data_IF_340043314369
#
_entry.id   IF_340043314369
#
_cell.length_a   1.000
_cell.length_b   1.000
_cell.length_c   1.000
_cell.angle_alpha   90.00
_cell.angle_beta   90.00
_cell.angle_gamma   90.00
#
_symmetry.space_group_name_H-M   'P 1'
#
loop_
_entity.id
_entity.type
_entity.pdbx_description
1 polymer ?
#
# COMPACT_ATOMS: atom_id res chain seq x y z
N UNK A 1 -3.31 -13.53 7.64
CA UNK A 1 -3.10 -13.31 9.65
C UNK A 1 -2.85 -12.54 9.97
N UNK A 2 -1.39 -11.57 9.86
CA UNK A 2 -1.06 -10.84 10.00
C UNK A 2 -1.72 -9.56 10.89
N UNK A 3 -2.55 -8.78 9.18
CA UNK A 3 -3.66 -7.87 9.09
C UNK A 3 -4.86 -8.01 9.62
N UNK A 4 -5.34 -9.61 9.61
CA UNK A 4 -6.35 -9.76 10.85
C UNK A 4 -6.34 -9.54 12.41
N UNK A 5 -5.43 -10.20 12.72
CA UNK A 5 -4.51 -9.57 13.83
C UNK A 5 -4.76 -7.94 14.79
N UNK A 6 -3.97 -7.63 13.64
CA UNK A 6 -3.68 -6.08 14.10
C UNK A 6 -5.03 -5.21 13.82
N UNK A 7 -6.18 -5.39 13.24
CA UNK A 7 -7.55 -4.92 12.67
C UNK A 7 -7.85 -5.17 14.19
N UNK A 8 -8.04 -6.74 14.42
CA UNK A 8 -8.92 -7.15 15.13
C UNK A 8 -8.21 -6.57 16.75
N UNK A 9 -7.22 -6.24 17.25
CA UNK A 9 -6.72 -5.71 18.34
C UNK A 9 -7.11 -4.20 18.18
N UNK A 10 -6.59 -3.40 17.28
CA UNK A 10 -7.16 -2.02 17.11
C UNK A 10 -8.62 -1.97 17.33
N UNK A 11 -9.72 -2.33 16.47
CA UNK A 11 -11.10 -2.38 16.89
C UNK A 11 -11.38 -3.02 18.19
N UNK A 12 -10.68 -3.82 19.04
CA UNK A 12 -11.07 -4.02 20.64
C UNK A 12 -10.11 -2.82 21.32
N UNK A 13 -9.51 -2.60 21.07
CA UNK A 13 -8.85 -1.16 21.65
C UNK A 13 -9.89 0.02 21.66
N UNK A 14 -9.76 0.33 20.30
CA UNK A 14 -11.24 1.56 20.01
C UNK A 14 -12.45 0.74 20.85
N UNK A 15 -13.15 0.05 20.62
CA UNK A 15 -13.94 -0.29 21.86
C UNK A 15 -14.32 -0.33 23.48
N UNK A 16 -13.02 -0.53 23.81
CA UNK A 16 -12.71 -0.71 25.31
C UNK A 16 -12.50 1.04 25.74
N UNK A 17 -11.48 2.17 24.64
CA UNK A 17 -11.24 3.34 25.19
C UNK A 17 -13.16 4.11 25.19
N UNK A 18 -12.53 4.98 26.55
CA UNK A 18 -13.65 6.05 26.84
C UNK A 18 -13.59 7.30 25.33
N UNK A 19 -12.49 7.61 24.97
CA UNK A 19 -12.66 8.72 24.03
C UNK A 19 -11.62 7.89 22.60
N UNK A 20 -12.26 8.12 21.60
CA UNK A 20 -11.27 7.36 20.55
C UNK A 20 -11.46 8.71 19.56
N UNK A 21 -10.10 9.12 18.76
CA UNK A 21 -9.04 9.15 19.24
C UNK A 21 -8.90 9.92 20.57
N UNK A 22 -7.71 9.83 20.98
CA UNK A 22 -7.38 10.51 22.36
C UNK A 22 -7.70 12.03 22.07
N UNK A 23 -7.63 13.02 23.37
CA UNK A 23 -7.43 14.29 23.27
C UNK A 23 -6.07 14.69 22.79
N UNK A 24 -5.97 15.88 22.39
CA UNK A 24 -4.62 16.50 21.83
C UNK A 24 -4.18 15.64 20.39
N UNK A 25 -4.33 14.76 20.08
CA UNK A 25 -3.74 13.72 19.03
C UNK A 25 -4.25 14.67 17.77
N UNK A 26 -3.35 14.53 16.60
CA UNK A 26 -3.83 15.66 15.07
C UNK A 26 -4.73 14.85 14.82
N UNK A 27 -5.90 15.59 13.91
CA UNK A 27 -6.41 14.84 13.00
C UNK A 27 -5.87 14.20 11.89
N UNK A 28 -6.07 13.18 11.19
CA UNK A 28 -5.59 12.39 10.11
C UNK A 28 -5.93 13.16 8.71
N UNK A 29 -5.24 13.70 7.79
CA UNK A 29 -5.43 14.25 6.45
C UNK A 29 -6.06 13.19 5.64
N UNK A 30 -7.48 12.92 6.18
CA UNK A 30 -8.18 11.93 5.42
C UNK A 30 -8.12 12.49 3.71
N UNK A 31 -8.56 13.81 3.62
CA UNK A 31 -8.61 14.11 1.65
C UNK A 31 -7.34 13.79 1.03
N UNK A 32 -6.05 13.76 1.61
CA UNK A 32 -5.05 13.57 0.78
C UNK A 32 -4.72 12.09 0.83
N UNK A 33 -5.12 11.69 1.81
CA UNK A 33 -5.03 9.92 1.77
C UNK A 33 -5.96 8.93 1.07
N UNK A 34 -7.03 9.82 0.76
CA UNK A 34 -8.29 9.58 0.29
C UNK A 34 -7.95 9.58 -1.66
N UNK A 35 -7.55 10.67 -1.94
CA UNK A 35 -6.55 10.79 -3.24
C UNK A 35 -5.40 9.89 -3.03
N UNK A 36 -4.51 9.97 -2.57
CA UNK A 36 -3.60 8.50 -2.27
C UNK A 36 -3.85 7.31 -2.84
N UNK A 37 -4.92 6.84 -1.94
CA UNK A 37 -6.24 5.67 -1.99
C UNK A 37 -6.43 5.37 -3.55
N UNK A 38 -7.15 6.74 -4.35
CA UNK A 38 -7.15 6.46 -5.93
C UNK A 38 -5.85 6.36 -6.65
N UNK A 39 -5.05 6.80 -6.36
CA UNK A 39 -3.60 6.27 -7.07
C UNK A 39 -3.33 4.62 -7.38
N UNK A 40 -3.48 4.30 -5.60
CA UNK A 40 -2.93 2.81 -5.16
C UNK A 40 -3.92 1.83 -5.88
N UNK A 41 -5.19 1.94 -6.18
CA UNK A 41 -6.52 1.83 -6.53
C UNK A 41 -6.01 0.91 -8.14
N UNK A 42 -5.59 2.40 -8.98
CA UNK A 42 -5.37 3.09 -10.19
C UNK A 42 -4.15 1.69 -10.45
N UNK A 43 -3.27 1.45 -10.01
CA UNK A 43 -2.12 0.76 -9.88
C UNK A 43 -2.26 -0.66 -9.86
N UNK A 44 -3.39 -1.06 -9.35
CA UNK A 44 -4.31 -2.29 -8.88
C UNK A 44 -4.99 -2.65 -10.25
N UNK A 45 -5.54 -1.56 -10.94
CA UNK A 45 -6.01 -1.51 -12.13
C UNK A 45 -5.14 -1.69 -13.45
N UNK A 46 -3.82 -0.88 -13.29
CA UNK A 46 -2.49 -1.51 -14.44
C UNK A 46 -1.97 -2.34 -14.11
N UNK A 47 -1.98 -3.28 -13.07
CA UNK A 47 -1.63 -4.20 -13.19
C UNK A 47 -2.34 -5.31 -13.48
N UNK A 48 -3.58 -5.19 -13.50
CA UNK A 48 -4.09 -6.22 -13.99
C UNK A 48 -4.38 -6.16 -15.88
N UNK A 49 -4.15 -4.68 -15.76
CA UNK A 49 -4.03 -4.79 -17.31
C UNK A 49 -2.20 -5.52 -17.81
N UNK A 50 -1.36 -5.41 -17.18
CA UNK A 50 -0.14 -6.22 -17.46
C UNK A 50 -0.36 -7.33 -17.83
N UNK A 51 -1.05 -8.16 -16.57
CA UNK A 51 -1.00 -9.61 -16.29
C UNK A 51 -2.28 -9.78 -18.22
N UNK A 52 -3.45 -9.16 -18.27
CA UNK A 52 -4.00 -9.18 -19.76
C UNK A 52 -3.17 -9.36 -21.28
N UNK A 53 -2.58 -7.90 -20.92
CA UNK A 53 -1.32 -7.70 -22.18
C UNK A 53 -0.71 -9.35 -21.96
N UNK A 54 0.04 -9.71 -21.39
CA UNK A 54 0.54 -11.10 -21.08
C UNK A 54 -0.08 -12.32 -21.79
N UNK A 55 -0.98 -12.17 -21.78
CA UNK A 55 -2.43 -13.59 -22.00
C UNK A 55 -2.52 -13.60 -23.53
N UNK A 56 -2.05 -11.93 -23.80
CA UNK A 56 -2.07 -11.65 -25.46
C UNK A 56 -1.35 -11.57 -26.24
N UNK A 57 -0.26 -12.32 -25.70
CA UNK A 57 1.31 -11.93 -26.22
C UNK A 57 1.90 -11.00 -26.55
N UNK A 58 1.23 -9.44 -25.73
CA UNK A 58 1.92 -8.39 -25.89
C UNK A 58 2.82 -8.42 -25.03
N UNK A 59 4.34 -8.67 -24.61
CA UNK A 59 5.24 -8.27 -24.15
C UNK A 59 6.05 -6.63 -23.78
N UNK A 60 6.02 -5.62 -24.79
CA UNK A 60 6.15 -4.59 -24.97
C UNK A 60 4.48 -3.88 -24.35
N UNK A 61 3.87 -3.77 -24.77
CA UNK A 61 2.61 -3.60 -24.15
C UNK A 61 2.59 -3.72 -22.26
N UNK A 62 2.39 -4.72 -21.87
CA UNK A 62 3.00 -5.27 -20.70
C UNK A 62 4.09 -5.06 -19.85
N UNK A 63 5.22 -4.72 -20.75
CA UNK A 63 6.08 -3.98 -19.97
C UNK A 63 6.05 -2.35 -19.56
N UNK A 64 5.09 -1.84 -20.98
CA UNK A 64 4.70 0.01 -20.49
C UNK A 64 3.80 -0.08 -19.45
N UNK A 65 3.34 -0.74 -19.32
CA UNK A 65 2.15 -0.71 -18.04
C UNK A 65 2.66 -1.15 -16.87
N UNK A 66 3.61 -2.23 -16.77
CA UNK A 66 4.31 -2.73 -15.68
C UNK A 66 5.01 -1.36 -15.10
N UNK A 67 5.74 -0.44 -15.99
CA UNK A 67 6.28 0.76 -15.39
C UNK A 67 4.99 1.49 -14.72
N UNK A 68 4.34 1.83 -15.70
CA UNK A 68 3.35 2.57 -14.64
C UNK A 68 2.46 2.36 -13.09
N UNK A 69 2.36 0.99 -13.26
CA UNK A 69 2.09 0.29 -11.87
C UNK A 69 3.50 0.67 -11.22
N UNK A 70 4.42 0.64 -11.36
CA UNK A 70 5.96 0.83 -10.38
C UNK A 70 5.74 2.29 -9.76
N UNK A 71 5.38 3.31 -10.94
CA UNK A 71 5.31 4.62 -10.58
C UNK A 71 4.42 5.23 -9.79
N UNK A 72 2.90 4.85 -10.20
CA UNK A 72 2.09 4.75 -9.14
C UNK A 72 2.24 4.18 -7.73
N UNK A 73 2.88 2.94 -7.49
CA UNK A 73 3.16 2.53 -6.20
C UNK A 73 4.15 3.42 -5.48
N UNK A 74 5.44 3.69 -6.21
CA UNK A 74 6.49 4.47 -5.61
C UNK A 74 5.62 6.14 -5.33
N UNK A 75 5.02 6.21 -6.09
CA UNK A 75 4.50 7.95 -5.98
C UNK A 75 3.49 7.95 -5.06
N UNK A 76 2.34 6.53 -4.61
CA UNK A 76 1.78 6.10 -3.65
C UNK A 76 2.79 6.57 -2.52
N UNK A 77 3.90 5.70 -2.14
CA UNK A 77 4.51 5.45 -1.00
C UNK A 77 5.57 7.13 -0.75
N UNK A 78 5.74 7.66 -1.84
CA UNK A 78 6.81 9.19 -1.32
C UNK A 78 5.51 9.77 -0.55
N UNK A 79 4.04 10.11 -1.68
CA UNK A 79 2.91 11.00 -0.75
C UNK A 79 2.63 10.58 0.69
N UNK A 80 2.36 9.46 0.88
CA UNK A 80 2.09 8.82 2.39
C UNK A 80 3.49 8.82 2.99
N UNK A 81 5.06 8.48 2.75
CA UNK A 81 5.97 9.05 3.29
C UNK A 81 6.01 10.77 3.76
N UNK A 82 5.68 11.82 3.32
CA UNK A 82 4.97 13.45 3.38
C UNK A 82 4.21 13.09 4.37
N UNK A 83 2.83 12.62 4.29
CA UNK A 83 2.15 12.53 5.57
C UNK A 83 2.68 12.49 7.07
N UNK A 84 3.53 11.50 7.04
CA UNK A 84 3.87 10.33 8.06
C UNK A 84 4.69 11.42 8.79
N UNK A 85 5.83 12.32 7.88
CA UNK A 85 6.99 13.28 8.12
C UNK A 85 6.01 14.29 8.51
N UNK A 86 4.56 14.67 8.33
CA UNK A 86 4.18 15.62 9.37
C UNK A 86 3.50 15.21 10.32
N UNK A 87 2.35 13.98 10.43
CA UNK A 87 2.09 13.76 11.83
C UNK A 87 3.05 13.93 12.27
N UNK A 88 4.54 12.93 12.53
CA UNK A 88 5.48 12.80 13.51
C UNK A 88 6.01 14.56 14.27
N UNK A 89 5.84 15.58 13.16
CA UNK A 89 6.00 16.52 13.71
C UNK A 89 5.03 17.57 14.24
N UNK A 90 3.49 16.82 14.07
CA UNK A 90 2.47 17.21 15.21
C UNK A 90 2.52 16.39 16.16
N UNK A 91 3.09 15.84 16.82
CA UNK A 91 3.32 14.89 18.02
C UNK A 91 2.69 13.42 17.62
N UNK A 92 2.15 13.33 16.49
CA UNK A 92 2.08 11.70 17.05
C UNK A 92 2.63 10.95 16.41
N UNK A 93 3.56 10.11 17.56
CA UNK A 93 4.44 9.08 17.49
C UNK A 93 3.92 7.63 17.45
N UNK A 94 4.53 6.94 17.17
CA UNK A 94 4.78 5.58 17.73
C UNK A 94 4.18 4.93 19.53
N UNK A 95 4.82 5.60 20.05
CA UNK A 95 4.76 6.42 21.98
C UNK A 95 4.03 7.24 22.48
N UNK A 96 3.71 7.61 21.69
CA UNK A 96 2.58 8.93 22.30
C UNK A 96 1.50 8.54 22.57
N UNK A 97 0.95 7.56 22.27
CA UNK A 97 -0.21 6.91 22.61
C UNK A 97 -0.56 5.03 22.05
N UNK A 98 -1.75 4.66 22.94
CA UNK A 98 -1.60 3.16 22.22
C UNK A 98 -2.73 3.69 20.34
N UNK A 99 -3.55 4.92 20.73
CA UNK A 99 -3.44 4.94 18.97
C UNK A 99 -2.31 4.90 18.09
N UNK A 100 -1.21 5.64 18.41
CA UNK A 100 -0.15 6.64 17.60
C UNK A 100 0.89 5.21 17.28
N UNK A 101 0.78 4.31 18.58
CA UNK A 101 1.07 3.13 18.31
C UNK A 101 0.58 1.93 16.92
N UNK A 102 -0.87 1.70 17.57
CA UNK A 102 -1.72 0.93 16.36
C UNK A 102 -1.65 1.88 15.31
N UNK A 103 -1.48 2.91 15.06
CA UNK A 103 -1.73 3.44 13.72
C UNK A 103 -0.64 3.07 12.95
N UNK A 104 0.57 3.28 13.85
CA UNK A 104 2.34 3.12 13.01
C UNK A 104 2.46 1.82 12.60
N UNK A 105 1.93 0.65 13.61
CA UNK A 105 1.88 -0.46 13.49
C UNK A 105 1.47 -1.13 11.71
N UNK A 106 -0.44 -1.00 12.05
CA UNK A 106 -0.69 -1.14 11.18
C UNK A 106 -0.25 -0.58 9.86
N UNK A 107 -0.17 0.92 9.15
CA UNK A 107 -0.34 1.22 8.43
C UNK A 107 1.68 0.98 8.45
N UNK A 108 2.28 1.34 8.92
CA UNK A 108 4.02 0.68 8.53
C UNK A 108 3.81 -0.57 8.11
N UNK A 109 3.38 -1.50 8.42
CA UNK A 109 3.24 -3.10 8.20
C UNK A 109 3.14 -2.85 6.91
N UNK A 110 1.54 -2.48 6.26
CA UNK A 110 1.20 -2.20 5.14
C UNK A 110 2.02 -1.06 4.17
N UNK A 111 3.00 -0.29 4.73
CA UNK A 111 4.14 0.44 3.30
C UNK A 111 5.03 -0.73 3.46
N UNK A 112 5.32 -1.63 4.54
CA UNK A 112 6.73 -2.61 4.44
C UNK A 112 6.59 -3.68 3.47
N UNK A 113 5.34 -3.99 3.51
CA UNK A 113 4.76 -5.04 2.10
C UNK A 113 4.61 -4.23 0.99
N UNK A 114 4.26 -3.09 0.71
CA UNK A 114 3.96 -2.41 -0.51
C UNK A 114 5.01 -2.20 -0.77
N UNK A 115 6.45 -1.77 -0.45
CA UNK A 115 7.88 -1.48 -0.78
C UNK A 115 8.65 -2.75 -0.89
N UNK A 116 8.07 -4.01 -0.51
CA UNK A 116 8.50 -5.26 -1.30
C UNK A 116 8.02 -5.37 -2.11
N UNK A 117 6.53 -5.08 -1.96
CA UNK A 117 5.88 -5.37 -3.70
C UNK A 117 6.28 -4.51 -4.84
N UNK A 118 6.73 -3.27 -5.03
CA UNK A 118 7.29 -2.57 -5.38
C UNK A 118 9.24 -3.00 -5.30
N UNK A 119 9.87 -3.64 -4.67
CA UNK A 119 10.81 -4.02 -4.92
C UNK A 119 11.11 -5.42 -6.04
N UNK A 120 9.99 -5.83 -5.69
CA UNK A 120 9.80 -7.52 -6.49
C UNK A 120 9.38 -7.19 -8.04
N UNK A 121 8.65 -6.09 -8.42
CA UNK A 121 8.08 -5.86 -9.60
C UNK A 121 9.25 -5.09 -10.60
N UNK A 122 10.14 -4.19 -9.41
CA UNK A 122 11.25 -3.61 -10.25
C UNK A 122 12.52 -5.02 -10.50
N UNK A 123 12.93 -5.53 -10.00
CA UNK A 123 13.37 -6.68 -10.44
C UNK A 123 13.09 -7.53 -10.77
N UNK A 124 11.34 -7.74 -11.48
CA UNK A 124 11.12 -8.66 -12.37
C UNK A 124 11.22 -7.61 -13.87
N UNK A 125 11.02 -6.43 -13.56
CA UNK A 125 11.21 -5.53 -14.99
C UNK A 125 12.42 -4.96 -14.98
N UNK A 126 13.66 -5.11 -14.31
CA UNK A 126 14.73 -5.15 -14.26
C UNK A 126 15.48 -6.39 -15.39
N UNK A 127 15.08 -7.53 -15.08
CA UNK A 127 15.49 -8.74 -15.37
C UNK A 127 15.10 -8.72 -17.11
N UNK A 128 13.46 -8.24 -17.44
CA UNK A 128 13.23 -7.96 -19.01
C UNK A 128 13.50 -7.89 -19.70
N UNK A 129 14.23 -5.93 -19.22
CA UNK A 129 14.87 -5.08 -19.70
C UNK A 129 16.05 -5.70 -20.38
N UNK A 130 16.69 -6.34 -19.41
CA UNK A 130 18.34 -6.65 -19.95
C UNK A 130 18.09 -8.09 -20.40
N UNK A 131 16.81 -8.40 -21.53
CA UNK A 131 16.81 -9.37 -22.16
C UNK A 131 17.46 -11.07 -21.42
N UNK A 132 17.62 -11.40 -20.26
CA UNK A 132 17.84 -12.20 -19.37
C UNK A 132 16.92 -13.06 -18.58
N UNK A 133 15.58 -12.84 -19.52
CA UNK A 133 14.43 -12.95 -18.86
C UNK A 133 13.59 -13.41 -19.83
N UNK A 134 13.38 -14.34 -20.43
CA UNK A 134 11.79 -14.38 -21.16
C UNK A 134 10.98 -14.43 -20.03
N UNK A 135 9.93 -13.79 -20.12
CA UNK A 135 9.05 -13.30 -19.31
C UNK A 135 7.94 -14.09 -19.14
N UNK A 136 8.24 -14.67 -17.92
CA UNK A 136 7.42 -15.93 -17.13
C UNK A 136 6.39 -15.02 -16.33
N UNK A 137 5.12 -15.71 -17.61
CA UNK A 137 3.92 -15.72 -17.48
C UNK A 137 3.66 -15.93 -15.73
N UNK A 138 4.12 -16.55 -15.21
CA UNK A 138 3.81 -17.35 -14.04
C UNK A 138 4.26 -16.27 -13.01
N UNK A 139 5.39 -16.00 -13.45
CA UNK A 139 6.15 -15.22 -12.05
C UNK A 139 5.47 -13.57 -11.73
N UNK A 140 5.21 -13.11 -13.12
CA UNK A 140 4.55 -12.25 -13.61
C UNK A 140 3.14 -11.87 -12.44
N UNK A 141 2.05 -13.23 -13.01
CA UNK A 141 0.94 -13.48 -12.09
C UNK A 141 0.86 -13.68 -11.06
N UNK A 142 1.71 -14.48 -10.17
CA UNK A 142 2.32 -14.43 -8.63
C UNK A 142 2.82 -12.86 -8.08
N UNK A 143 3.53 -12.12 -8.93
CA UNK A 143 3.36 -10.66 -8.25
C UNK A 143 2.40 -10.13 -8.48
N UNK A 144 1.18 -10.07 -9.66
CA UNK A 144 0.22 -9.66 -9.92
C UNK A 144 -0.99 -9.49 -8.61
N UNK A 145 -0.90 -10.90 -8.14
CA UNK A 145 -1.64 -11.70 -6.92
C UNK A 145 -1.31 -10.89 -5.67
N UNK A 146 0.05 -10.74 -5.33
CA UNK A 146 0.57 -10.31 -4.63
C UNK A 146 0.20 -8.45 -4.98
N UNK A 147 0.56 -7.90 -5.27
CA UNK A 147 0.01 -6.84 -5.74
C UNK A 147 -1.38 -6.49 -5.01
N UNK A 148 -2.14 -7.08 -6.11
CA UNK A 148 -4.01 -7.21 -5.67
C UNK A 148 -3.87 -7.04 -4.42
N UNK A 149 -3.61 -8.13 -3.57
CA UNK A 149 -4.06 -8.16 -2.14
C UNK A 149 -3.18 -6.59 -1.38
N UNK A 150 -1.93 -6.27 -1.51
CA UNK A 150 -1.65 -5.48 -0.55
C UNK A 150 -2.10 -3.91 -1.20
N UNK A 151 -2.78 -3.65 -2.58
CA UNK A 151 -3.93 -2.37 -3.31
C UNK A 151 -5.41 -3.00 -2.69
N UNK A 152 -6.28 -4.26 -2.41
CA UNK A 152 -6.90 -4.13 -1.87
C UNK A 152 -6.96 -3.89 -0.38
N UNK A 153 -5.91 -4.60 0.19
CA UNK A 153 -5.77 -4.19 1.80
C UNK A 153 -5.87 -2.52 2.50
N UNK A 154 -4.95 -2.26 1.60
CA UNK A 154 -5.71 -0.83 1.85
C UNK A 154 -6.54 0.31 1.99
N UNK A 155 -7.78 0.44 1.29
CA UNK A 155 -9.07 0.83 1.35
C UNK A 155 -9.84 -0.19 2.92
N UNK A 156 -9.00 -0.89 2.92
CA UNK A 156 -10.01 -1.51 3.98
C UNK A 156 -9.30 -0.65 5.29
N UNK A 157 -8.11 -0.45 5.59
CA UNK A 157 -7.05 -0.26 6.36
C UNK A 157 -7.40 1.40 6.53
N UNK A 158 -7.55 2.43 5.65
CA UNK A 158 -7.93 2.88 5.06
C UNK A 158 -9.16 3.56 6.00
N UNK A 159 -10.32 2.90 5.29
CA UNK A 159 -11.75 2.91 6.01
C UNK A 159 -11.99 2.88 7.74
N UNK A 160 -10.87 1.63 8.21
CA UNK A 160 -11.13 1.31 9.35
C UNK A 160 -10.07 1.92 10.31
N UNK A 161 -9.42 2.79 9.95
CA UNK A 161 -8.65 3.65 10.76
C UNK A 161 -8.36 5.54 10.61
N UNK A 162 -8.88 5.81 9.58
CA UNK A 162 -8.82 7.09 9.41
C UNK A 162 -10.23 7.63 9.53
N UNK A 163 -11.44 7.18 9.39
CA UNK A 163 -12.29 7.34 9.85
C UNK A 163 -13.38 6.76 11.32
N UNK A 164 -12.34 6.05 11.87
CA UNK A 164 -12.46 5.95 12.95
C UNK A 164 -12.28 6.72 14.56
#
# INVERSE_FOLDING_TARGET
>A
MLFGGLLSAFLVSRASAPFWPPANQPRLPVAVTGLNTGLLVLSGLTMWRVVRLLRQHDKTGAMRWMGITITLGALFLAIQGTEWAGLIRFGLTMTSSLYGGMFYLIVGAHALHLVAAVAVLLFVASRVWRGRYEVDYRGVVACSVYWSFVVILWPIIYALVYFS
#
